data_IF_610466062430
#
_entry.id   IF_610466062430
#
_cell.length_a   1.000
_cell.length_b   1.000
_cell.length_c   1.000
_cell.angle_alpha   90.00
_cell.angle_beta   90.00
_cell.angle_gamma   90.00
#
_symmetry.space_group_name_H-M   'P 1'
#
loop_
_entity.id
_entity.type
_entity.pdbx_description
1 polymer ?
#
# COMPACT_ATOMS: atom_id res chain seq x y z
N UNK A 1 6.65 -0.03 -20.51
CA UNK A 1 6.08 0.09 -19.49
C UNK A 1 7.68 0.52 -18.13
N UNK A 2 7.51 1.67 -17.80
CA UNK A 2 8.67 1.59 -17.19
C UNK A 2 8.64 0.84 -15.67
N UNK A 3 9.17 -0.21 -15.36
CA UNK A 3 9.23 -1.05 -14.32
C UNK A 3 8.52 -0.98 -13.03
N UNK A 4 9.01 0.78 -12.57
CA UNK A 4 9.44 1.44 -11.52
C UNK A 4 8.17 2.22 -11.44
N UNK A 5 6.90 2.32 -12.10
CA UNK A 5 6.09 2.79 -12.34
C UNK A 5 4.79 2.08 -11.40
N UNK A 6 3.97 2.57 -11.12
CA UNK A 6 3.23 1.61 -10.21
C UNK A 6 1.90 0.93 -10.68
N UNK A 7 1.51 0.03 -11.22
CA UNK A 7 0.26 -0.83 -11.92
C UNK A 7 -0.68 -0.66 -10.89
N UNK A 8 -1.61 0.05 -10.59
CA UNK A 8 -2.74 -0.05 -9.69
C UNK A 8 -3.90 -0.54 -9.88
N UNK A 9 -4.03 -0.94 -10.96
CA UNK A 9 -5.07 -2.19 -11.21
C UNK A 9 -4.63 -3.79 -10.49
N UNK A 10 -3.53 -3.87 -10.37
CA UNK A 10 -3.07 -4.93 -9.62
C UNK A 10 -3.34 -4.73 -7.55
N UNK A 11 -3.82 -3.69 -7.43
CA UNK A 11 -4.18 -3.05 -6.15
C UNK A 11 -5.18 -4.44 -5.22
N UNK A 12 -4.52 -5.25 -4.31
CA UNK A 12 -5.29 -5.84 -3.57
C UNK A 12 -6.61 -5.67 -3.45
N UNK A 13 -7.77 -6.67 -4.17
CA UNK A 13 -9.44 -6.16 -3.94
C UNK A 13 -9.32 -6.69 -2.46
N UNK A 14 -11.19 -6.47 -1.93
CA UNK A 14 -11.51 -6.32 -0.95
C UNK A 14 -11.52 -7.37 -0.26
N UNK A 15 -11.41 -8.74 -1.01
CA UNK A 15 -11.23 -10.39 -0.87
C UNK A 15 -9.84 -10.49 -0.52
N UNK A 16 -8.68 -9.81 -1.02
CA UNK A 16 -7.46 -10.43 -0.93
C UNK A 16 -6.95 -9.73 0.31
N UNK A 17 -7.73 -8.66 0.31
CA UNK A 17 -7.20 -7.87 1.78
C UNK A 17 -7.33 -8.08 2.72
N UNK A 18 -9.05 -9.10 2.98
CA UNK A 18 -9.66 -9.85 4.25
C UNK A 18 -8.47 -11.17 4.39
N UNK A 19 -8.18 -11.85 2.95
CA UNK A 19 -7.84 -13.07 3.01
C UNK A 19 -5.84 -12.37 4.01
N UNK A 20 -5.46 -11.75 3.46
CA UNK A 20 -4.35 -11.66 4.43
C UNK A 20 -4.05 -11.00 5.70
N UNK A 21 -5.45 -9.72 6.22
CA UNK A 21 -5.83 -10.13 7.18
C UNK A 21 -6.13 -11.28 8.19
N UNK A 22 -6.84 -11.91 7.84
CA UNK A 22 -7.58 -13.39 8.08
C UNK A 22 -5.56 -14.29 9.10
N UNK A 23 -5.24 -14.25 7.10
CA UNK A 23 -3.94 -14.95 7.93
C UNK A 23 -2.88 -14.37 8.71
N UNK A 24 -2.99 -12.51 8.84
CA UNK A 24 -2.15 -12.11 9.96
C UNK A 24 -2.26 -12.22 11.59
N UNK A 25 -3.82 -12.47 11.12
CA UNK A 25 -4.27 -12.93 12.81
C UNK A 25 -4.27 -14.10 13.49
N UNK A 26 -4.32 -14.92 12.08
CA UNK A 26 -4.49 -16.72 12.54
C UNK A 26 -3.07 -16.91 13.39
N UNK A 27 -1.93 -16.41 11.90
CA UNK A 27 -0.78 -16.40 12.14
C UNK A 27 0.13 -15.68 13.99
N UNK A 28 -0.32 -14.50 14.29
CA UNK A 28 0.10 -14.13 15.44
C UNK A 28 -0.49 -14.60 16.70
N UNK A 29 -2.09 -14.82 16.77
CA UNK A 29 -2.59 -15.67 17.86
C UNK A 29 -2.18 -17.17 17.95
N UNK A 30 -1.42 -18.08 17.50
CA UNK A 30 -0.96 -19.43 17.26
C UNK A 30 -1.95 -20.61 17.64
N UNK A 31 -3.11 -19.88 18.55
CA UNK A 31 -3.86 -20.91 18.87
C UNK A 31 -5.02 -21.47 17.71
N UNK A 32 -5.13 -20.94 16.75
CA UNK A 32 -6.18 -21.62 15.48
C UNK A 32 -7.66 -20.91 15.81
N UNK A 33 -7.41 -19.94 16.91
CA UNK A 33 -9.23 -19.71 16.63
C UNK A 33 -9.57 -18.81 15.66
N UNK A 34 -10.94 -18.87 15.72
CA UNK A 34 -11.87 -18.90 14.67
C UNK A 34 -11.75 -16.73 15.24
N UNK A 35 -11.17 -16.23 13.84
CA UNK A 35 -10.85 -14.93 13.88
C UNK A 35 -12.23 -14.14 13.11
N UNK A 36 -13.11 -13.77 13.88
CA UNK A 36 -14.25 -12.99 13.73
C UNK A 36 -14.26 -11.82 12.54
N UNK A 37 -15.31 -11.90 12.04
CA UNK A 37 -15.22 -10.76 10.75
C UNK A 37 -14.45 -9.30 11.02
N UNK A 38 -15.26 -9.06 12.44
CA UNK A 38 -14.76 -7.77 12.90
C UNK A 38 -13.54 -7.56 13.16
N UNK A 39 -12.63 -8.37 13.64
CA UNK A 39 -11.51 -8.10 13.82
C UNK A 39 -10.68 -8.21 12.35
N UNK A 40 -10.95 -8.84 11.36
CA UNK A 40 -10.77 -8.94 10.05
C UNK A 40 -10.77 -7.54 9.74
N UNK A 41 -11.88 -6.90 9.87
CA UNK A 41 -12.17 -5.77 8.77
C UNK A 41 -11.27 -4.37 9.61
N UNK A 42 -11.39 -4.33 11.00
CA UNK A 42 -11.09 -3.26 12.12
C UNK A 42 -9.12 -3.19 11.28
N UNK A 43 -8.22 -3.98 10.84
CA UNK A 43 -7.14 -3.66 10.45
C UNK A 43 -6.79 -3.61 9.15
N UNK A 44 -8.14 -4.14 8.42
CA UNK A 44 -8.08 -3.96 6.83
C UNK A 44 -8.18 -2.27 6.71
N UNK A 45 -9.13 -1.78 7.53
CA UNK A 45 -9.63 -0.48 7.02
C UNK A 45 -8.22 0.73 7.99
N UNK A 46 -7.69 0.51 8.72
CA UNK A 46 -6.56 0.44 9.32
C UNK A 46 -5.51 0.79 7.85
N UNK A 47 -4.75 -0.33 7.22
CA UNK A 47 -4.16 -0.40 6.63
C UNK A 47 -4.48 0.66 5.07
N UNK A 48 -5.92 0.33 4.91
CA UNK A 48 -6.24 1.55 3.98
C UNK A 48 -5.62 2.41 3.86
N UNK A 49 -6.68 3.19 4.94
CA UNK A 49 -5.59 4.52 5.70
C UNK A 49 -4.39 4.86 5.12
N UNK A 50 -4.05 4.00 5.92
CA UNK A 50 -2.37 4.17 5.66
C UNK A 50 -1.55 3.96 4.39
N UNK A 51 -2.14 3.37 3.95
CA UNK A 51 -1.87 2.82 2.17
C UNK A 51 -1.53 4.71 1.62
N UNK A 52 -2.63 5.55 1.95
CA UNK A 52 -2.35 7.07 1.72
C UNK A 52 -1.03 7.80 1.71
N UNK A 53 -0.86 7.41 3.35
CA UNK A 53 0.44 7.63 4.06
C UNK A 53 1.92 7.32 3.43
N UNK A 54 1.62 5.66 2.90
CA UNK A 54 2.65 5.28 2.00
C UNK A 54 2.58 6.08 0.91
N UNK A 55 2.20 6.26 0.03
CA UNK A 55 2.31 7.28 -0.80
C UNK A 55 2.30 8.43 -1.23
N UNK A 56 2.29 9.26 0.06
CA UNK A 56 2.62 10.63 0.53
C UNK A 56 4.18 10.48 0.60
N UNK A 57 4.25 9.09 1.34
CA UNK A 57 6.26 9.33 1.71
C UNK A 57 6.83 9.07 0.70
N UNK A 58 6.43 7.96 -0.05
CA UNK A 58 7.25 7.58 -0.83
C UNK A 58 6.98 8.81 -2.52
N UNK A 59 6.24 9.09 -2.54
CA UNK A 59 6.39 10.94 -3.00
C UNK A 59 6.96 11.49 -2.94
N UNK A 60 7.57 11.87 -1.88
CA UNK A 60 8.48 12.60 -1.23
C UNK A 60 9.84 12.49 -0.92
N UNK A 61 10.20 11.08 -0.80
CA UNK A 61 11.04 10.48 -0.86
C UNK A 61 11.64 10.63 -2.32
N UNK A 62 11.03 10.06 -3.38
CA UNK A 62 11.43 10.16 -4.75
C UNK A 62 11.77 11.79 -5.01
N UNK A 63 10.82 12.44 -4.48
CA UNK A 63 11.21 13.89 -5.27
C UNK A 63 12.62 14.37 -4.57
N UNK A 64 13.05 14.21 -3.32
CA UNK A 64 14.22 14.14 -2.61
C UNK A 64 15.71 13.46 -3.15
N UNK A 65 15.43 12.63 -3.86
CA UNK A 65 16.20 11.47 -4.18
C UNK A 65 16.49 11.50 -5.46
N UNK A 66 15.49 12.36 -6.36
CA UNK A 66 16.21 12.90 -7.61
C UNK A 66 16.93 13.74 -7.74
N UNK A 67 17.76 14.44 -6.39
CA UNK A 67 18.83 15.29 -6.41
C UNK A 67 19.97 14.75 -5.92
N UNK A 68 19.80 13.64 -5.06
CA UNK A 68 20.59 12.96 -3.99
C UNK A 68 21.24 11.70 -4.45
N UNK A 69 20.43 11.08 -5.13
CA UNK A 69 20.94 9.89 -5.24
C UNK A 69 21.57 9.57 -6.53
N UNK A 70 22.45 8.71 -6.82
CA UNK A 70 23.62 8.31 -8.09
C UNK A 70 22.76 6.79 -8.59
N UNK A 71 21.51 6.39 -8.14
CA UNK A 71 21.38 4.97 -8.99
C UNK A 71 20.61 5.53 -9.95
N UNK A 72 20.77 4.78 -11.50
CA UNK A 72 20.33 4.91 -12.21
C UNK A 72 18.91 4.17 -12.20
N UNK A 73 18.17 4.80 -11.66
CA UNK A 73 16.25 5.63 -11.62
C UNK A 73 15.59 6.58 -11.84
N UNK A 74 14.42 6.44 -12.51
CA UNK A 74 13.88 7.87 -12.56
C UNK A 74 12.88 8.59 -11.48
N UNK A 75 13.82 9.02 -10.77
CA UNK A 75 12.92 9.35 -9.20
C UNK A 75 11.99 10.58 -9.21
N UNK A 76 12.17 11.49 -9.97
CA UNK A 76 10.85 11.82 -10.42
C UNK A 76 9.95 11.47 -11.04
N UNK A 77 9.72 10.57 -12.24
CA UNK A 77 8.70 10.11 -12.46
C UNK A 77 8.09 8.85 -11.22
N UNK A 78 8.95 8.43 -10.58
CA UNK A 78 8.37 7.66 -9.34
C UNK A 78 7.86 8.22 -8.38
N UNK A 79 7.84 9.58 -8.06
CA UNK A 79 7.93 10.26 -7.29
C UNK A 79 6.77 10.84 -7.62
N UNK A 80 6.20 11.39 -8.70
CA UNK A 80 4.85 11.44 -9.40
C UNK A 80 3.73 10.79 -9.52
N UNK A 81 4.11 9.47 -9.97
CA UNK A 81 3.09 8.33 -9.68
C UNK A 81 2.58 8.15 -8.32
N UNK A 82 3.17 8.19 -7.33
CA UNK A 82 3.22 7.61 -6.25
C UNK A 82 2.46 8.88 -5.13
N UNK A 83 2.47 10.43 -6.02
CA UNK A 83 1.83 11.61 -5.45
C UNK A 83 0.24 11.54 -6.18
N UNK A 84 0.16 11.14 -7.23
CA UNK A 84 -0.82 10.74 -7.95
C UNK A 84 -2.04 9.65 -7.55
N UNK A 85 -1.37 8.62 -7.33
CA UNK A 85 -1.62 8.05 -6.17
C UNK A 85 -2.66 8.28 -4.80
N UNK A 86 -2.12 8.37 -4.03
CA UNK A 86 -2.44 9.70 -3.07
C UNK A 86 -3.39 10.31 -3.40
N UNK A 87 -3.38 10.99 -4.27
CA UNK A 87 -4.08 12.25 -4.80
C UNK A 87 -5.63 11.41 -5.39
N UNK A 88 -5.81 10.78 -5.96
CA UNK A 88 -6.73 9.93 -6.59
C UNK A 88 -7.46 8.92 -5.85
N UNK A 89 -6.50 8.39 -4.62
CA UNK A 89 -6.93 7.36 -3.54
C UNK A 89 -7.26 6.08 -4.36
N UNK A 90 -6.47 5.66 -5.22
CA UNK A 90 -6.86 4.53 -6.12
C UNK A 90 -6.53 3.23 -5.09
N UNK A 91 -5.65 3.55 -4.20
CA UNK A 91 -5.93 2.38 -3.00
C UNK A 91 -6.75 2.11 -2.15
N UNK A 92 -7.45 2.84 -1.83
CA UNK A 92 -8.21 3.22 -0.62
C UNK A 92 -9.65 2.39 -1.03
N UNK A 93 -9.33 1.23 -0.82
CA UNK A 93 -10.99 0.46 -0.92
C UNK A 93 -12.04 -0.04 0.65
N UNK A 94 -13.08 1.17 0.15
CA UNK A 94 -14.11 0.92 1.41
C UNK A 94 -14.95 -0.87 1.82
#
# INVERSE_FOLDING_TARGET
>A
MQQHLGDFSKYPTKEEQRNFCRAYLVGKDSDGSDVNEHEIIKPRLEANTYSLASHMFWALWGNIQASQSEIDFDFLAYGKCRYDAFKSRVTLKK
#
